data_IF_969167852942
#
_entry.id   IF_969167852942
#
_cell.length_a   1.000
_cell.length_b   1.000
_cell.length_c   1.000
_cell.angle_alpha   90.00
_cell.angle_beta   90.00
_cell.angle_gamma   90.00
#
_symmetry.space_group_name_H-M   'P 1'
#
loop_
_entity.id
_entity.type
_entity.pdbx_description
1 polymer ?
#
# COMPACT_ATOMS: atom_id res chain seq x y z
N UNK A 1 -23.90 19.80 65.50
CA UNK A 1 -22.67 18.59 65.31
C UNK A 1 -22.41 18.73 63.45
N UNK A 2 -21.09 18.69 63.35
CA UNK A 2 -20.99 18.72 62.06
C UNK A 2 -21.18 17.52 61.40
N UNK A 3 -21.31 18.08 59.76
CA UNK A 3 -21.28 17.61 58.53
C UNK A 3 -21.09 17.81 57.33
N UNK A 4 -19.28 17.75 57.34
CA UNK A 4 -18.54 18.02 56.34
C UNK A 4 -19.11 17.08 55.08
N UNK A 5 -19.27 17.57 54.05
CA UNK A 5 -19.90 16.91 52.58
C UNK A 5 -18.34 17.19 52.07
N UNK A 6 -17.37 16.22 51.50
CA UNK A 6 -16.34 16.85 50.82
C UNK A 6 -16.51 16.10 49.74
N UNK A 7 -17.12 16.89 48.59
CA UNK A 7 -17.23 15.97 47.05
C UNK A 7 -15.66 16.01 46.52
N UNK A 8 -15.64 14.34 46.76
CA UNK A 8 -14.87 13.99 45.41
C UNK A 8 -14.75 14.44 44.31
N UNK A 9 -14.24 15.15 43.66
CA UNK A 9 -14.22 15.40 41.82
C UNK A 9 -13.18 14.37 41.95
N UNK A 10 -13.68 13.42 41.18
CA UNK A 10 -13.21 11.82 40.70
C UNK A 10 -12.55 12.79 38.81
N UNK A 11 -11.09 13.31 39.00
CA UNK A 11 -10.97 13.39 37.87
C UNK A 11 -10.82 11.92 36.73
N UNK A 12 -11.70 12.38 35.93
CA UNK A 12 -11.70 11.13 35.02
C UNK A 12 -10.35 11.36 34.11
N UNK A 13 -9.37 10.92 34.17
CA UNK A 13 -8.17 10.71 33.30
C UNK A 13 -9.22 9.86 32.67
N UNK A 14 -9.13 9.70 31.13
CA UNK A 14 -9.37 9.42 29.99
C UNK A 14 -7.95 8.54 29.56
N UNK A 15 -8.11 7.72 29.38
CA UNK A 15 -6.37 6.62 28.94
C UNK A 15 -6.39 7.75 27.53
N UNK A 16 -5.63 8.62 27.43
CA UNK A 16 -4.73 9.36 26.11
C UNK A 16 -4.53 7.99 25.56
N UNK A 17 -5.02 7.55 24.47
CA UNK A 17 -4.63 6.15 23.86
C UNK A 17 -3.59 6.86 22.53
N UNK A 18 -2.43 6.37 22.78
CA UNK A 18 -0.97 7.05 22.41
C UNK A 18 -1.24 7.17 20.96
N UNK A 19 -1.66 7.60 20.04
CA UNK A 19 -1.58 7.52 18.41
C UNK A 19 -0.05 6.88 17.90
N UNK A 20 0.14 6.02 17.33
CA UNK A 20 0.62 5.12 16.99
C UNK A 20 1.65 6.18 16.09
N UNK A 21 3.05 6.08 16.04
CA UNK A 21 4.09 6.63 15.14
C UNK A 21 4.39 5.96 14.02
N UNK A 22 4.34 6.46 12.55
CA UNK A 22 4.81 5.87 11.66
C UNK A 22 6.21 6.66 10.80
N UNK A 23 6.18 5.62 10.03
CA UNK A 23 7.81 6.32 9.45
C UNK A 23 7.73 6.65 7.98
N UNK A 24 7.40 7.54 7.53
CA UNK A 24 6.75 8.24 6.85
C UNK A 24 7.41 8.09 5.65
N UNK A 25 8.60 8.12 5.83
CA UNK A 25 9.81 7.23 4.22
C UNK A 25 9.64 6.02 3.68
N UNK A 26 9.52 5.14 5.17
CA UNK A 26 9.56 3.47 4.92
C UNK A 26 8.02 3.44 4.27
N UNK A 27 6.84 4.02 4.70
CA UNK A 27 5.58 3.64 4.07
C UNK A 27 5.49 4.41 2.54
N UNK A 28 6.42 5.52 2.36
CA UNK A 28 6.12 6.13 1.15
C UNK A 28 6.90 5.51 -0.04
N UNK A 29 8.23 4.44 0.40
CA UNK A 29 8.72 3.56 -0.41
C UNK A 29 7.51 2.30 -1.07
N UNK A 30 7.20 1.95 0.61
CA UNK A 30 6.02 0.94 0.21
C UNK A 30 4.86 0.80 -0.92
N UNK A 31 4.26 2.61 -0.68
CA UNK A 31 3.21 2.87 -1.15
C UNK A 31 3.88 3.42 -2.61
N UNK A 32 5.39 3.74 -2.90
CA UNK A 32 5.70 3.92 -4.47
C UNK A 32 5.76 2.70 -5.31
N UNK A 33 6.23 1.36 -4.68
CA UNK A 33 6.20 0.45 -4.81
C UNK A 33 4.54 0.00 -4.97
N UNK A 34 3.60 0.01 -4.19
CA UNK A 34 2.81 -0.26 -4.59
C UNK A 34 1.67 -0.44 -5.62
N UNK A 35 1.52 1.07 -5.71
CA UNK A 35 0.90 1.57 -6.49
C UNK A 35 1.37 1.52 -7.98
N UNK A 36 2.42 1.04 -8.35
CA UNK A 36 3.32 0.20 -9.46
C UNK A 36 4.20 2.20 -10.03
N UNK A 37 4.60 2.88 -9.29
CA UNK A 37 5.40 3.99 -9.97
C UNK A 37 6.66 3.45 -10.55
N UNK A 38 7.34 2.45 -9.55
CA UNK A 38 8.56 1.56 -10.27
C UNK A 38 8.39 1.15 -11.57
N UNK A 39 7.27 0.85 -12.02
CA UNK A 39 6.99 0.43 -13.17
C UNK A 39 7.70 1.12 -14.23
N UNK A 40 7.40 2.33 -14.17
CA UNK A 40 7.29 3.68 -15.22
C UNK A 40 8.41 4.18 -14.69
N UNK A 41 8.57 4.56 -13.62
CA UNK A 41 10.22 5.28 -12.95
C UNK A 41 10.93 4.87 -12.61
N UNK A 42 12.64 5.37 -12.89
CA UNK A 42 13.60 4.37 -12.23
C UNK A 42 14.02 5.63 -11.31
N UNK A 43 14.74 5.20 -9.88
CA UNK A 43 14.75 5.71 -8.67
C UNK A 43 16.40 5.95 -8.71
N UNK A 44 17.13 5.14 -9.62
CA UNK A 44 18.39 5.01 -9.20
C UNK A 44 19.36 6.44 -9.73
N UNK A 45 20.38 6.66 -8.95
CA UNK A 45 21.70 7.40 -9.73
C UNK A 45 21.87 7.28 -11.03
N UNK A 46 21.85 8.02 -11.80
CA UNK A 46 22.39 7.72 -13.86
C UNK A 46 21.86 6.35 -14.27
N UNK A 47 20.30 6.36 -13.78
CA UNK A 47 20.04 5.29 -14.66
C UNK A 47 20.06 5.00 -15.53
N UNK A 48 20.79 4.64 -16.56
CA UNK A 48 20.24 4.55 -18.46
C UNK A 48 19.42 3.53 -18.82
N UNK A 49 18.32 3.23 -17.83
CA UNK A 49 17.23 2.35 -18.57
C UNK A 49 16.33 3.35 -19.32
N UNK A 50 15.78 2.79 -20.75
CA UNK A 50 14.90 3.44 -21.04
C UNK A 50 13.59 3.31 -20.39
N UNK A 51 12.62 4.05 -19.96
CA UNK A 51 11.62 3.95 -19.23
C UNK A 51 10.50 5.26 -19.49
N UNK A 52 9.02 4.80 -19.38
CA UNK A 52 8.28 5.56 -20.02
C UNK A 52 7.62 6.55 -19.37
N UNK A 53 8.51 6.68 -17.96
CA UNK A 53 8.53 8.28 -17.26
C UNK A 53 9.96 8.70 -16.89
N UNK A 54 10.40 9.56 -16.35
CA UNK A 54 11.57 9.94 -15.93
C UNK A 54 12.34 9.69 -14.87
N UNK A 55 13.60 9.42 -14.57
CA UNK A 55 13.99 9.36 -13.54
C UNK A 55 13.66 9.83 -12.83
N UNK A 56 13.31 9.93 -11.57
CA UNK A 56 13.05 10.45 -10.56
C UNK A 56 13.89 11.20 -8.97
N UNK A 57 15.47 10.34 -9.22
CA UNK A 57 16.61 10.27 -8.38
C UNK A 57 16.59 11.94 -8.82
N UNK A 58 17.14 12.62 -7.37
CA UNK A 58 17.87 14.06 -8.06
C UNK A 58 16.89 14.98 -8.25
N UNK A 59 15.61 14.41 -8.39
CA UNK A 59 14.25 15.90 -8.78
C UNK A 59 13.74 16.44 -7.81
N UNK A 60 13.37 15.74 -6.48
CA UNK A 60 12.41 16.59 -5.55
C UNK A 60 13.74 16.67 -4.64
N UNK A 61 14.71 17.85 -4.52
CA UNK A 61 15.20 18.48 -3.58
C UNK A 61 15.15 19.01 -2.39
N UNK A 62 15.60 19.06 -1.54
CA UNK A 62 15.88 20.60 -0.41
C UNK A 62 14.99 21.79 -0.79
N UNK A 63 15.99 22.47 -1.54
CA UNK A 63 16.14 23.25 -2.48
C UNK A 63 15.58 23.33 -3.89
N UNK A 64 14.06 23.39 -4.38
CA UNK A 64 13.58 23.04 -5.81
C UNK A 64 14.82 23.41 -6.82
N UNK A 65 14.88 22.40 -7.53
CA UNK A 65 15.34 22.99 -8.37
C UNK A 65 14.34 23.19 -10.15
N UNK A 66 14.69 24.24 -11.22
CA UNK A 66 13.76 24.12 -12.12
C UNK A 66 14.23 22.89 -12.99
N UNK A 67 12.78 22.25 -14.01
CA UNK A 67 13.09 21.60 -14.61
C UNK A 67 12.15 21.86 -16.09
N UNK A 68 12.14 21.22 -17.10
CA UNK A 68 11.47 21.47 -18.10
C UNK A 68 10.43 20.55 -18.39
N UNK A 69 9.22 21.15 -18.79
CA UNK A 69 8.08 20.72 -19.34
C UNK A 69 7.53 21.05 -20.34
N UNK A 70 6.75 20.11 -21.22
CA UNK A 70 6.02 20.29 -22.78
C UNK A 70 4.04 20.53 -22.00
N UNK A 71 4.01 21.30 -22.72
CA UNK A 71 2.35 21.80 -23.11
C UNK A 71 1.78 20.01 -23.86
N UNK A 72 0.98 19.27 -23.37
CA UNK A 72 0.47 17.57 -24.13
C UNK A 72 0.26 17.89 -25.59
N UNK A 73 -0.32 18.91 -26.04
CA UNK A 73 -1.32 19.14 -27.23
C UNK A 73 -0.11 20.16 -28.11
N UNK A 74 0.09 21.06 -27.45
CA UNK A 74 1.17 22.41 -27.94
C UNK A 74 2.46 22.30 -28.44
N UNK A 75 3.03 21.31 -27.20
CA UNK A 75 4.42 20.95 -27.33
C UNK A 75 5.51 22.23 -27.01
N UNK A 76 4.98 23.33 -26.80
CA UNK A 76 5.03 24.40 -25.70
C UNK A 76 6.01 23.61 -24.41
N UNK A 77 7.35 23.97 -24.58
CA UNK A 77 8.04 24.09 -23.35
C UNK A 77 8.31 25.22 -22.53
N UNK A 78 7.62 25.28 -21.08
CA UNK A 78 7.78 26.44 -19.85
C UNK A 78 8.83 25.34 -18.71
N UNK A 79 9.37 26.01 -17.81
CA UNK A 79 10.31 25.85 -17.01
C UNK A 79 9.51 25.64 -15.64
N UNK A 80 9.70 24.90 -14.65
CA UNK A 80 8.67 24.72 -13.78
C UNK A 80 9.45 24.19 -12.83
N UNK A 81 9.30 24.69 -10.94
CA UNK A 81 9.86 24.23 -9.78
C UNK A 81 9.63 23.03 -9.46
N UNK A 82 10.45 21.71 -9.01
CA UNK A 82 10.12 20.52 -8.55
C UNK A 82 10.17 20.60 -7.36
N UNK A 83 8.76 21.28 -7.37
CA UNK A 83 8.47 21.24 -5.66
C UNK A 83 7.29 20.44 -5.01
N UNK A 84 6.71 20.16 -4.12
CA UNK A 84 5.37 19.69 -3.60
C UNK A 84 4.36 19.65 -4.60
N UNK A 85 4.29 21.09 -4.75
CA UNK A 85 3.27 21.34 -5.85
C UNK A 85 3.06 20.91 -7.29
N UNK A 86 4.08 20.78 -7.81
CA UNK A 86 4.67 20.18 -9.02
C UNK A 86 4.23 18.48 -8.62
N UNK A 87 5.02 18.19 -7.98
CA UNK A 87 4.70 16.61 -7.80
C UNK A 87 3.50 15.78 -7.42
N UNK A 88 2.59 16.99 -6.41
CA UNK A 88 1.08 16.08 -6.50
C UNK A 88 0.14 16.51 -7.88
N UNK A 89 0.76 17.93 -8.69
CA UNK A 89 -0.06 18.19 -9.85
C UNK A 89 0.44 16.66 -10.78
N UNK A 90 1.69 16.56 -10.82
CA UNK A 90 1.87 15.73 -11.77
C UNK A 90 1.65 13.72 -11.18
N UNK A 91 0.74 14.02 -10.00
CA UNK A 91 -0.02 12.63 -9.65
C UNK A 91 -1.73 12.20 -9.66
N UNK A 92 -2.12 13.29 -9.80
CA UNK A 92 -3.47 14.14 -10.12
C UNK A 92 -3.61 14.48 -11.34
N UNK A 93 -2.94 15.01 -11.81
CA UNK A 93 -3.02 15.79 -13.26
C UNK A 93 -1.95 15.72 -14.30
N UNK A 94 -1.46 14.24 -14.42
CA UNK A 94 -0.76 14.23 -15.03
C UNK A 94 -0.07 14.38 -16.20
N UNK A 95 -1.29 15.00 -16.69
CA UNK A 95 -1.26 15.10 -18.28
C UNK A 95 -1.08 16.50 -18.71
N UNK A 96 -1.17 17.37 -17.27
CA UNK A 96 -1.24 18.81 -17.68
C UNK A 96 0.44 19.41 -17.71
N UNK A 97 1.28 19.01 -17.77
CA UNK A 97 2.36 18.89 -17.99
C UNK A 97 3.38 17.79 -18.42
N UNK A 98 3.92 17.57 -19.47
CA UNK A 98 4.63 16.95 -19.34
C UNK A 98 6.58 16.98 -19.11
N UNK A 99 6.80 16.20 -18.75
CA UNK A 99 8.10 16.23 -18.23
C UNK A 99 8.98 15.97 -19.68
N UNK A 100 9.83 17.00 -19.75
CA UNK A 100 11.22 17.03 -21.06
C UNK A 100 12.27 16.05 -20.21
N UNK A 101 12.80 15.03 -21.18
CA UNK A 101 14.12 14.00 -20.95
C UNK A 101 15.45 14.64 -20.68
N UNK A 102 15.59 14.93 -19.43
CA UNK A 102 17.20 15.36 -19.34
C UNK A 102 18.38 14.67 -19.63
N UNK A 103 18.52 13.61 -20.24
CA UNK A 103 19.29 12.42 -20.22
C UNK A 103 18.50 11.52 -21.06
N UNK A 104 19.44 10.67 -22.04
CA UNK A 104 19.62 9.09 -22.71
C UNK A 104 19.18 10.08 -24.41
N UNK A 105 19.07 9.00 -24.94
CA UNK A 105 18.28 9.07 -26.56
C UNK A 105 17.00 10.33 -26.88
N UNK A 106 16.74 9.89 -25.76
CA UNK A 106 14.75 11.20 -26.38
C UNK A 106 15.47 12.55 -25.40
N UNK A 107 16.43 12.96 -24.96
CA UNK A 107 17.03 14.38 -24.49
C UNK A 107 16.36 15.50 -25.43
N UNK A 108 15.51 16.29 -24.49
CA UNK A 108 15.14 17.20 -25.22
C UNK A 108 13.66 16.90 -25.21
N UNK A 109 12.96 15.51 -25.63
CA UNK A 109 12.20 15.34 -26.27
C UNK A 109 10.85 15.14 -24.97
N UNK A 110 9.35 15.41 -25.18
CA UNK A 110 8.65 15.51 -23.84
C UNK A 110 8.68 14.01 -23.81
N UNK A 111 8.06 13.54 -22.00
CA UNK A 111 7.83 12.12 -22.31
C UNK A 111 6.40 11.88 -22.42
N UNK A 112 5.95 10.19 -23.21
CA UNK A 112 4.62 10.31 -23.93
C UNK A 112 3.58 10.32 -22.21
N UNK A 113 2.45 10.54 -23.15
CA UNK A 113 1.19 11.11 -21.87
C UNK A 113 0.46 9.60 -21.60
N UNK A 114 1.05 8.87 -20.97
CA UNK A 114 0.64 7.15 -20.32
C UNK A 114 0.80 7.22 -19.36
N UNK A 115 1.43 8.01 -18.49
CA UNK A 115 1.53 7.98 -16.72
C UNK A 115 -0.37 8.39 -16.56
N UNK A 116 -0.96 7.75 -15.81
CA UNK A 116 -2.12 7.92 -15.37
C UNK A 116 -2.56 8.83 -14.21
N UNK A 117 -3.47 9.68 -14.64
CA UNK A 117 -4.22 10.89 -13.35
C UNK A 117 -4.98 10.05 -12.66
N UNK A 118 -3.81 9.78 -10.89
CA UNK A 118 -4.62 9.18 -9.70
C UNK A 118 -5.88 9.86 -9.10
N UNK A 119 -6.69 9.38 -9.25
CA UNK A 119 -8.10 9.64 -7.96
C UNK A 119 -7.63 9.87 -7.01
N UNK A 120 -8.38 9.67 -5.66
CA UNK A 120 -8.02 10.31 -4.34
C UNK A 120 -8.59 9.05 -3.83
N UNK A 121 -9.71 8.07 -4.50
CA UNK A 121 -9.92 6.75 -4.52
C UNK A 121 -8.81 5.85 -4.27
N UNK A 122 -8.44 5.93 -5.72
CA UNK A 122 -6.74 5.09 -5.91
C UNK A 122 -5.76 5.44 -5.47
N UNK A 123 -5.11 6.45 -5.29
CA UNK A 123 -4.29 6.85 -3.83
C UNK A 123 -4.83 8.10 -3.44
N UNK A 124 -4.76 7.61 -2.17
CA UNK A 124 -5.05 8.44 -1.05
C UNK A 124 -4.44 10.06 -0.94
N UNK A 125 -5.08 10.96 -0.26
CA UNK A 125 -3.70 11.81 -0.07
C UNK A 125 -3.12 11.30 0.90
N UNK A 126 -2.76 10.79 2.26
CA UNK A 126 -1.76 10.32 3.05
C UNK A 126 -0.54 9.63 2.65
N UNK A 127 -1.28 8.63 0.95
CA UNK A 127 0.06 7.76 0.79
C UNK A 127 0.82 8.82 -0.30
N UNK A 128 0.18 10.00 -1.12
CA UNK A 128 0.76 11.01 -2.09
C UNK A 128 2.14 11.67 -1.08
N UNK A 129 1.07 11.83 0.44
CA UNK A 129 2.59 12.98 1.17
C UNK A 129 3.44 11.93 1.60
N UNK A 130 3.31 10.45 2.08
CA UNK A 130 4.48 9.49 2.01
C UNK A 130 5.23 9.01 0.55
N UNK A 131 4.79 8.93 -0.08
CA UNK A 131 5.64 9.34 -1.04
C UNK A 131 6.27 10.25 -1.65
N UNK A 132 5.64 11.84 -1.54
CA UNK A 132 6.57 13.20 -1.15
C UNK A 132 7.98 12.59 -0.37
N UNK A 133 7.55 12.01 1.01
CA UNK A 133 8.73 12.11 2.25
C UNK A 133 10.05 11.21 1.51
N UNK A 134 9.93 9.92 0.76
CA UNK A 134 10.32 8.93 0.04
C UNK A 134 11.16 9.46 -1.19
N UNK A 135 10.20 10.14 -1.62
CA UNK A 135 11.16 10.45 -3.05
C UNK A 135 12.19 11.73 -2.80
N UNK A 136 12.14 12.75 -1.77
CA UNK A 136 12.99 13.54 -1.11
C UNK A 136 14.13 13.10 -0.18
N UNK A 137 13.99 11.64 -0.47
CA UNK A 137 15.63 10.66 -0.04
C UNK A 137 16.00 10.49 -1.39
N UNK A 138 15.84 10.78 -2.65
CA UNK A 138 16.69 9.68 -3.60
C UNK A 138 17.33 11.04 -4.22
N UNK A 139 17.87 11.31 -3.16
CA UNK A 139 19.26 12.61 -3.88
C UNK A 139 20.65 12.16 -3.28
N UNK A 140 21.85 12.80 -3.53
CA UNK A 140 22.81 12.96 -3.31
C UNK A 140 23.32 13.99 -1.77
N UNK A 141 23.65 13.50 -0.77
CA UNK A 141 24.10 13.85 0.50
C UNK A 141 23.92 15.74 0.54
N UNK A 142 23.57 15.51 1.41
CA UNK A 142 23.18 17.14 1.89
C UNK A 142 22.07 17.85 1.10
N UNK A 143 21.54 17.32 -0.69
CA UNK A 143 20.52 17.91 -1.21
C UNK A 143 19.03 17.03 -0.88
N UNK A 144 19.44 15.58 -0.10
CA UNK A 144 18.22 14.73 -0.14
C UNK A 144 17.77 15.73 1.51
N UNK A 145 16.37 15.14 1.37
CA UNK A 145 15.35 15.62 2.70
C UNK A 145 15.99 14.36 3.68
N UNK A 146 15.14 14.42 4.93
CA UNK A 146 15.59 13.08 6.16
C UNK A 146 15.14 11.70 5.61
N UNK A 147 15.95 10.96 5.67
CA UNK A 147 15.90 9.29 6.00
C UNK A 147 14.46 8.53 6.77
N UNK A 148 14.67 9.13 7.69
CA UNK A 148 13.36 8.86 8.53
C UNK A 148 12.55 10.47 8.67
N UNK A 149 11.19 10.23 8.78
CA UNK A 149 10.12 11.28 9.01
C UNK A 149 8.94 10.59 9.79
N UNK A 150 8.82 10.85 11.33
CA UNK A 150 7.96 9.97 12.09
C UNK A 150 6.51 11.35 12.62
N UNK A 151 5.46 10.44 11.76
CA UNK A 151 4.33 10.90 11.81
C UNK A 151 3.35 10.55 12.63
N UNK A 152 2.16 11.13 12.89
CA UNK A 152 0.76 10.51 13.90
C UNK A 152 0.10 9.83 12.94
N UNK A 153 -0.06 8.30 12.81
CA UNK A 153 -0.75 7.59 12.48
C UNK A 153 -2.47 8.32 12.40
N UNK A 154 -2.79 8.91 10.99
CA UNK A 154 -4.47 9.72 10.69
C UNK A 154 -5.11 9.01 11.36
N UNK A 155 -5.81 9.03 12.54
CA UNK A 155 -7.07 8.68 13.07
C UNK A 155 -7.93 7.72 12.06
N UNK A 156 -7.84 6.42 11.55
CA UNK A 156 -8.56 5.39 11.13
C UNK A 156 -10.13 5.11 11.68
N UNK A 157 -10.94 6.18 10.84
CA UNK A 157 -12.26 5.89 11.37
C UNK A 157 -12.59 4.09 11.53
N UNK A 158 -13.01 4.29 12.44
CA UNK A 158 -13.17 3.08 13.10
C UNK A 158 -14.45 2.56 12.23
N UNK A 159 -14.69 1.41 11.19
CA UNK A 159 -16.01 1.65 10.69
C UNK A 159 -17.08 1.02 11.28
N UNK A 160 -18.23 1.89 11.33
CA UNK A 160 -19.36 1.47 12.45
C UNK A 160 -19.80 0.24 12.44
N UNK A 161 -19.95 -0.60 10.67
CA UNK A 161 -20.52 -1.53 10.57
C UNK A 161 -19.64 -2.51 9.45
N UNK A 162 -19.75 -3.85 9.39
CA UNK A 162 -19.02 -4.35 8.89
C UNK A 162 -19.37 -4.08 6.87
N UNK A 163 -20.26 -3.18 6.82
CA UNK A 163 -20.27 -2.99 5.59
C UNK A 163 -19.10 -1.54 4.95
N UNK A 164 -19.26 -0.69 6.27
CA UNK A 164 -18.16 0.13 6.17
C UNK A 164 -16.44 0.08 6.43
N UNK A 165 -15.91 -1.76 6.31
CA UNK A 165 -15.22 -1.97 5.81
C UNK A 165 -14.55 -1.93 4.59
N UNK A 166 -13.53 -0.97 4.06
CA UNK A 166 -13.04 -1.09 2.20
C UNK A 166 -12.58 -2.15 2.09
N UNK A 167 -13.43 -2.84 0.56
CA UNK A 167 -13.12 -4.05 0.34
C UNK A 167 -13.11 -5.13 1.41
N UNK A 168 -13.43 -5.21 2.08
CA UNK A 168 -13.57 -6.65 3.03
C UNK A 168 -14.79 -7.41 2.11
N UNK A 169 -14.46 -8.44 2.08
CA UNK A 169 -15.44 -9.66 1.57
C UNK A 169 -16.27 -10.13 2.46
N UNK A 170 -17.66 -9.49 2.86
CA UNK A 170 -18.70 -9.77 3.60
C UNK A 170 -19.15 -11.28 3.28
N UNK A 171 -19.32 -11.83 4.33
CA UNK A 171 -19.82 -13.28 4.50
C UNK A 171 -20.84 -13.14 5.75
N UNK A 172 -22.08 -13.00 4.69
CA UNK A 172 -23.62 -12.75 5.18
C UNK A 172 -24.08 -14.21 5.44
N UNK A 173 -25.33 -13.99 5.12
CA UNK A 173 -26.35 -15.39 4.59
C UNK A 173 -25.27 -16.61 3.91
N UNK A 174 -24.60 -16.33 3.36
CA UNK A 174 -24.00 -17.00 2.63
C UNK A 174 -22.77 -17.12 2.52
N UNK A 175 -21.80 -18.94 2.17
CA UNK A 175 -20.86 -19.16 1.95
C UNK A 175 -20.30 -18.36 1.18
N UNK A 176 -18.51 -18.10 1.17
CA UNK A 176 -17.98 -17.29 -0.23
C UNK A 176 -17.18 -18.34 -0.15
N UNK A 177 -16.69 -18.12 -1.00
CA UNK A 177 -15.29 -19.06 -1.95
C UNK A 177 -14.83 -17.62 -2.63
N UNK A 178 -13.18 -17.75 -2.25
CA UNK A 178 -12.94 -16.67 -2.89
C UNK A 178 -11.13 -16.81 -3.27
N UNK A 179 -10.68 -16.36 -4.40
CA UNK A 179 -9.72 -16.78 -4.58
C UNK A 179 -8.61 -15.66 -4.45
N UNK A 180 -7.27 -15.55 -3.24
CA UNK A 180 -6.39 -14.29 -3.41
C UNK A 180 -5.60 -14.64 -2.68
N UNK A 181 -4.10 -13.84 -3.07
CA UNK A 181 -2.57 -14.21 -2.69
C UNK A 181 -3.53 -14.11 -0.94
N UNK A 182 -2.98 -14.92 -0.03
CA UNK A 182 -2.87 -14.57 1.43
C UNK A 182 -1.66 -15.61 1.80
N UNK A 183 -0.80 -14.80 2.84
CA UNK A 183 0.68 -15.40 3.17
C UNK A 183 0.22 -16.59 3.87
N UNK A 184 1.49 -17.68 3.54
CA UNK A 184 1.11 -18.70 4.54
C UNK A 184 0.24 -19.99 3.35
N UNK A 185 -0.31 -19.56 2.34
CA UNK A 185 -1.13 -20.25 1.21
C UNK A 185 -0.75 -20.32 -0.04
N UNK A 186 -0.82 -21.16 -0.55
CA UNK A 186 -0.54 -21.48 -2.07
C UNK A 186 -1.21 -20.12 -3.20
N UNK A 187 -0.96 -19.78 -4.08
CA UNK A 187 -0.88 -18.91 -5.20
C UNK A 187 -2.38 -19.61 -5.20
N UNK A 188 -2.79 -20.96 -5.73
CA UNK A 188 -3.83 -21.30 -5.94
C UNK A 188 -4.54 -22.10 -5.23
N UNK A 189 -4.41 -21.48 -3.63
CA UNK A 189 -5.50 -21.39 -2.30
C UNK A 189 -6.54 -21.22 -2.29
N UNK A 190 -8.01 -22.02 -2.13
CA UNK A 190 -9.16 -21.45 -1.96
C UNK A 190 -9.74 -20.88 -0.62
N UNK A 191 -9.39 -19.81 -0.48
CA UNK A 191 -10.31 -19.10 0.78
C UNK A 191 -12.12 -19.34 1.11
N UNK A 192 -12.37 -20.05 2.03
CA UNK A 192 -13.94 -20.44 2.62
C UNK A 192 -14.31 -19.42 3.62
N UNK A 193 -15.51 -18.55 3.73
CA UNK A 193 -16.00 -18.10 4.81
C UNK A 193 -17.13 -18.56 5.00
N UNK A 194 -17.22 -18.94 6.03
CA UNK A 194 -18.95 -19.48 6.05
C UNK A 194 -19.56 -18.51 7.28
N UNK A 195 -21.07 -18.48 7.30
CA UNK A 195 -22.22 -17.83 7.86
C UNK A 195 -21.65 -17.50 9.41
N UNK A 196 -21.27 -18.48 9.86
CA UNK A 196 -21.05 -18.85 11.92
C UNK A 196 -19.92 -17.76 11.90
N UNK A 197 -18.78 -17.11 10.94
CA UNK A 197 -17.76 -16.70 11.35
C UNK A 197 -16.12 -17.14 11.26
N UNK A 198 -16.52 -18.54 11.21
CA UNK A 198 -15.52 -19.60 11.09
C UNK A 198 -15.07 -19.33 9.48
N UNK A 199 -13.81 -18.89 8.94
CA UNK A 199 -13.39 -19.04 8.05
C UNK A 199 -11.94 -19.86 7.69
N UNK A 200 -11.58 -21.08 6.68
CA UNK A 200 -10.79 -21.73 6.36
C UNK A 200 -9.94 -21.59 5.44
N UNK A 201 -8.83 -22.20 4.97
CA UNK A 201 -8.08 -21.79 3.75
C UNK A 201 -8.22 -23.62 3.07
N UNK A 202 -8.48 -23.81 1.97
CA UNK A 202 -8.17 -25.02 1.62
C UNK A 202 -7.09 -25.07 0.63
N UNK A 203 -5.53 -25.79 0.68
CA UNK A 203 -5.01 -25.69 -0.39
C UNK A 203 -4.50 -26.70 -1.43
N UNK A 204 -4.61 -26.87 -2.58
CA UNK A 204 -5.17 -27.39 -3.67
C UNK A 204 -3.38 -27.96 -3.53
N UNK A 205 -1.89 -27.43 -3.15
CA UNK A 205 -0.54 -27.81 -3.42
C UNK A 205 -0.58 -29.33 -2.33
N UNK A 206 -1.23 -28.92 -0.81
CA UNK A 206 -1.50 -29.85 -0.04
C UNK A 206 -2.48 -30.69 0.04
N UNK A 207 -3.68 -30.84 -0.75
CA UNK A 207 -4.82 -31.03 -0.24
C UNK A 207 -5.26 -31.29 0.96
N UNK A 208 -5.02 -30.23 1.16
CA UNK A 208 -5.42 -29.92 2.94
C UNK A 208 -5.48 -28.86 3.30
N UNK A 209 -6.63 -28.20 4.65
CA UNK A 209 -6.95 -27.28 5.03
C UNK A 209 -5.81 -26.50 5.66
N UNK A 210 -5.32 -25.41 5.09
CA UNK A 210 -3.86 -24.70 5.81
C UNK A 210 -4.15 -23.35 6.66
N UNK A 211 -5.47 -22.90 6.74
CA UNK A 211 -5.71 -22.01 7.46
C UNK A 211 -7.25 -21.78 8.20
N UNK A 212 -6.85 -21.61 9.24
CA UNK A 212 -8.44 -21.26 10.34
C UNK A 212 -8.34 -20.31 10.66
N UNK A 213 -9.07 -19.47 11.09
CA UNK A 213 -9.67 -18.27 11.88
C UNK A 213 -11.10 -17.68 11.66
N UNK A 214 -11.64 -17.44 12.72
CA UNK A 214 -12.91 -16.55 13.09
C UNK A 214 -12.46 -14.84 12.52
N UNK A 215 -13.78 -14.39 12.46
CA UNK A 215 -13.88 -12.99 12.23
C UNK A 215 -14.11 -12.86 10.90
N UNK A 216 -13.55 -11.54 10.92
CA UNK A 216 -13.47 -10.96 9.27
C UNK A 216 -12.94 -11.92 8.36
N UNK A 217 -13.78 -12.29 6.94
CA UNK A 217 -13.13 -12.87 6.12
C UNK A 217 -11.61 -12.74 5.52
N UNK A 218 -12.23 -11.64 4.24
CA UNK A 218 -11.19 -11.29 3.41
C UNK A 218 -10.93 -10.04 3.45
N UNK A 219 -9.81 -9.38 3.55
CA UNK A 219 -9.87 -7.98 2.86
C UNK A 219 -8.63 -8.04 1.93
N UNK A 220 -9.28 -7.10 0.69
CA UNK A 220 -8.88 -7.25 -0.60
C UNK A 220 -8.11 -5.79 -0.73
N UNK A 221 -7.93 -5.25 0.43
CA UNK A 221 -7.05 -3.42 0.13
C UNK A 221 -6.02 -3.28 -0.33
N UNK A 222 -5.33 -4.62 -0.31
CA UNK A 222 -3.83 -4.68 -1.10
C UNK A 222 -3.88 -5.10 -2.15
N UNK A 223 -4.77 -6.24 -2.70
CA UNK A 223 -5.13 -6.21 -4.54
C UNK A 223 -5.17 -5.60 -5.14
N UNK A 224 -6.16 -4.56 -4.54
CA UNK A 224 -6.72 -3.33 -5.20
C UNK A 224 -5.55 -1.86 -5.09
N UNK A 225 -4.40 -1.76 -4.41
CA UNK A 225 -3.55 -1.15 -4.21
C UNK A 225 -2.60 -1.36 -5.75
N UNK A 226 -3.00 -2.56 -5.98
CA UNK A 226 -1.75 -2.68 -7.04
C UNK A 226 -1.19 -4.30 -7.18
N UNK A 227 -0.82 -4.79 -8.39
CA UNK A 227 -0.43 -5.96 -8.89
C UNK A 227 1.27 -6.75 -8.18
N UNK A 228 2.07 -5.57 -7.85
CA UNK A 228 3.14 -6.00 -7.01
C UNK A 228 3.45 -6.45 -6.44
N UNK A 229 2.29 -6.41 -5.22
CA UNK A 229 2.12 -6.88 -3.90
C UNK A 229 2.25 -5.82 -3.01
N UNK A 230 1.59 -5.82 -1.64
CA UNK A 230 1.20 -7.70 -0.49
C UNK A 230 -0.18 -7.97 -1.01
N UNK A 231 0.06 -9.36 -0.58
CA UNK A 231 -1.41 -10.05 -0.70
C UNK A 231 -2.44 -9.37 0.09
N UNK A 232 -3.55 -10.43 -0.56
CA UNK A 232 -4.64 -10.02 0.35
C UNK A 232 -4.88 -10.51 2.21
N UNK A 233 -5.25 -9.65 3.14
CA UNK A 233 -5.23 -9.82 4.26
C UNK A 233 -6.66 -10.67 5.12
N UNK A 234 -6.60 -11.35 6.52
CA UNK A 234 -7.63 -11.65 6.72
C UNK A 234 -8.46 -10.48 7.42
N UNK A 235 -9.81 -10.41 7.81
CA UNK A 235 -10.45 -9.11 7.53
C UNK A 235 -10.60 -8.50 8.99
N UNK A 236 -10.92 -7.86 9.25
CA UNK A 236 -11.50 -7.11 10.37
C UNK A 236 -11.31 -7.61 11.54
N UNK A 237 -10.76 -7.75 12.77
CA UNK A 237 -11.11 -8.57 14.58
C UNK A 237 -10.76 -10.29 14.02
N UNK A 238 -9.96 -10.35 12.82
CA UNK A 238 -10.17 -11.88 12.86
C UNK A 238 -9.29 -12.46 13.80
N UNK A 239 -9.14 -13.80 14.46
CA UNK A 239 -8.24 -14.55 15.26
C UNK A 239 -8.33 -15.80 14.78
N UNK A 240 -6.89 -15.85 14.56
CA UNK A 240 -6.23 -16.94 14.11
C UNK A 240 -6.57 -18.42 15.06
N UNK A 241 -6.90 -19.76 14.76
CA UNK A 241 -6.75 -21.08 14.96
C UNK A 241 -5.42 -21.59 15.02
N UNK A 242 -5.90 -21.76 12.95
CA UNK A 242 -4.53 -22.51 12.93
C UNK A 242 -3.90 -22.16 11.28
N UNK A 243 -2.68 -21.70 11.16
CA UNK A 243 -1.70 -21.49 10.10
C UNK A 243 -0.56 -22.26 9.57
N UNK A 244 -0.33 -22.28 8.51
CA UNK A 244 0.71 -23.50 8.01
C UNK A 244 0.55 -24.96 7.75
N UNK A 245 0.00 -25.28 9.04
CA UNK A 245 -0.32 -26.89 8.63
C UNK A 245 -1.33 -27.45 7.99
N UNK A 246 -0.83 -28.31 7.36
CA UNK A 246 -1.66 -29.12 6.18
C UNK A 246 -2.62 -29.92 7.24
N UNK A 247 -3.69 -29.36 7.77
CA UNK A 247 -4.56 -30.39 8.78
C UNK A 247 -5.35 -31.23 7.56
N UNK A 248 -5.66 -32.62 7.83
CA UNK A 248 -6.54 -33.49 6.50
C UNK A 248 -5.54 -33.32 6.33
N UNK A 249 -4.50 -33.67 5.78
CA UNK A 249 -3.11 -33.71 4.59
C UNK A 249 -3.35 -35.08 4.04
N UNK A 250 -3.36 -35.51 2.75
CA UNK A 250 -3.20 -36.94 1.97
C UNK A 250 -1.88 -37.47 2.85
N UNK A 251 -1.92 -38.36 2.85
CA UNK A 251 -0.50 -39.22 2.88
C UNK A 251 -0.31 -40.40 1.42
N UNK A 252 0.84 -40.70 1.37
CA UNK A 252 1.26 -41.27 -0.01
C UNK A 252 1.61 -42.41 0.83
N UNK A 253 1.67 -43.62 0.07
CA UNK A 253 1.85 -44.43 0.10
C UNK A 253 3.34 -45.12 0.82
N UNK A 254 4.25 -44.49 1.09
CA UNK A 254 5.39 -44.07 2.01
C UNK A 254 4.92 -43.55 3.42
N UNK A 255 4.12 -42.97 3.63
CA UNK A 255 3.22 -42.50 4.94
C UNK A 255 3.68 -41.02 5.18
N UNK A 256 4.37 -40.22 3.83
CA UNK A 256 4.72 -38.98 3.73
C UNK A 256 3.62 -37.90 3.33
N UNK A 257 3.45 -36.91 3.81
CA UNK A 257 2.13 -36.36 3.67
C UNK A 257 2.57 -35.92 2.18
N UNK A 258 1.61 -35.49 1.17
CA UNK A 258 1.39 -35.27 -0.37
C UNK A 258 1.87 -33.34 -0.24
N UNK A 259 2.72 -33.21 -1.11
CA UNK A 259 2.94 -32.24 -1.24
C UNK A 259 3.43 -31.66 -2.74
N UNK A 260 2.64 -30.99 -3.66
CA UNK A 260 2.79 -30.63 -5.10
C UNK A 260 3.65 -29.22 -5.23
N UNK A 261 4.92 -28.79 -4.36
CA UNK A 261 5.74 -27.82 -4.83
C UNK A 261 6.56 -28.86 -5.68
N UNK A 262 6.81 -28.14 -6.70
CA UNK A 262 7.39 -28.24 -7.80
C UNK A 262 8.99 -28.33 -6.83
N UNK A 263 9.63 -29.32 -6.81
CA UNK A 263 11.53 -29.04 -6.27
C UNK A 263 12.09 -28.82 -7.17
#
# INVERSE_FOLDING_TARGET
MKKFITILLAASCAPVFAQKKIDAVAEGKLAFETYGCIVCHAVEKKDATVRTGPNLYGLFLNQPREREVAHPETGEKRKVKADKSYYTTSVRTSWDALAVAESGPTKGQPFPKIMPMYAREVIPDPAIEYIWYYLRTLADEGQAGPAKVELKEAKKSVPRTLVAIPNEVLVTKRTRVFRAPLRGSSARALHVGQPNGYNYTFDARVLGVRNIWSGGFLNLSEERKGRARPGSKRGQGHKVFLQGGGILQPLLSSGEPVDFEFK
#
